data_IF_599694654411
#
_entry.id   IF_599694654411
#
_cell.length_a   1.000
_cell.length_b   1.000
_cell.length_c   1.000
_cell.angle_alpha   90.00
_cell.angle_beta   90.00
_cell.angle_gamma   90.00
#
_symmetry.space_group_name_H-M   'P 1'
#
loop_
_entity.id
_entity.type
_entity.pdbx_description
1 polymer ?
#
# COMPACT_ATOMS: atom_id res chain seq x y z
N UNK A 1 4.85 -6.70 -13.63
CA UNK A 1 5.81 -6.40 -11.92
C UNK A 1 6.71 -5.94 -12.41
N UNK A 2 7.29 -4.33 -11.75
CA UNK A 2 8.48 -3.94 -11.70
C UNK A 2 9.08 -3.49 -10.22
N UNK A 3 10.32 -3.63 -10.32
CA UNK A 3 10.92 -4.18 -8.96
C UNK A 3 11.84 -2.06 -9.08
N UNK A 4 12.34 -1.75 -7.44
CA UNK A 4 12.49 -0.60 -7.19
C UNK A 4 13.01 -0.98 -6.04
N UNK A 5 14.22 -0.43 -5.89
CA UNK A 5 15.08 -0.17 -4.21
C UNK A 5 14.56 1.39 -3.90
N UNK A 6 14.72 0.82 -2.37
CA UNK A 6 14.01 2.07 -2.03
C UNK A 6 14.36 2.38 -0.73
N UNK A 7 15.93 2.44 0.00
CA UNK A 7 15.93 2.48 1.52
C UNK A 7 16.57 1.42 2.08
N UNK A 8 17.20 0.38 0.79
CA UNK A 8 17.88 -0.56 1.18
C UNK A 8 17.15 -1.93 1.42
N UNK A 9 15.52 -1.96 0.47
CA UNK A 9 14.83 -2.78 0.63
C UNK A 9 14.02 -2.53 -0.97
N UNK A 10 13.72 -3.71 -1.24
CA UNK A 10 13.33 -3.54 -2.57
C UNK A 10 11.48 -3.30 -2.82
N UNK A 11 10.74 -2.59 -2.92
CA UNK A 11 9.27 -2.83 -3.40
C UNK A 11 8.95 -3.01 -5.02
N UNK A 12 8.14 -4.11 -4.76
CA UNK A 12 7.65 -4.70 -6.13
C UNK A 12 6.22 -4.11 -6.52
N UNK A 13 6.06 -3.87 -7.82
CA UNK A 13 5.15 -2.87 -8.19
C UNK A 13 4.14 -3.51 -9.55
N UNK A 14 2.81 -3.85 -9.24
CA UNK A 14 2.19 -4.68 -10.43
C UNK A 14 1.08 -3.89 -10.60
N UNK A 15 0.75 -3.79 -12.15
CA UNK A 15 -0.08 -2.88 -12.13
C UNK A 15 -1.47 -4.02 -13.23
N UNK A 16 -2.68 -3.88 -12.65
CA UNK A 16 -3.90 -4.84 -12.71
C UNK A 16 -4.52 -4.19 -14.31
N UNK A 17 -5.19 -4.19 -14.89
CA UNK A 17 -6.14 -3.90 -15.68
C UNK A 17 -7.67 -5.05 -15.47
N UNK A 18 -8.56 -4.67 -15.73
CA UNK A 18 -9.81 -5.24 -15.93
C UNK A 18 -10.33 -6.46 -14.45
N UNK A 19 -9.98 -5.51 -13.82
CA UNK A 19 -10.25 -6.61 -12.15
C UNK A 19 -11.82 -6.89 -12.16
N UNK A 20 -11.63 -8.34 -12.17
CA UNK A 20 -13.66 -8.38 -11.43
C UNK A 20 -13.66 -9.03 -10.62
N UNK A 21 -12.88 -9.42 -9.47
CA UNK A 21 -12.71 -9.66 -8.17
C UNK A 21 -12.40 -8.79 -7.28
N UNK A 22 -12.18 -7.57 -7.12
CA UNK A 22 -11.90 -6.58 -6.35
C UNK A 22 -12.56 -6.55 -5.23
N UNK A 23 -14.25 -6.85 -5.01
CA UNK A 23 -14.48 -7.39 -3.93
C UNK A 23 -14.00 -8.51 -3.12
N UNK A 24 -13.93 -9.93 -3.59
CA UNK A 24 -13.47 -10.63 -2.64
C UNK A 24 -11.89 -10.45 -2.15
N UNK A 25 -11.15 -9.42 -3.15
CA UNK A 25 -10.02 -9.34 -2.90
C UNK A 25 -10.14 -7.93 -1.60
N UNK A 26 -10.61 -7.51 -1.30
CA UNK A 26 -11.13 -6.47 -0.66
C UNK A 26 -11.41 -7.05 0.56
N UNK A 27 -12.46 -8.54 0.44
CA UNK A 27 -12.73 -9.38 1.88
C UNK A 27 -11.48 -10.10 2.20
N UNK A 28 -10.65 -10.58 1.62
CA UNK A 28 -9.64 -11.34 2.32
C UNK A 28 -8.75 -10.61 2.49
N UNK A 29 -8.59 -9.64 2.37
CA UNK A 29 -7.51 -8.00 3.27
C UNK A 29 -8.55 -7.74 4.21
N UNK A 30 -9.62 -8.01 4.62
CA UNK A 30 -10.13 -7.49 6.20
C UNK A 30 -10.23 -8.89 6.74
N UNK A 31 -10.46 -9.76 5.96
CA UNK A 31 -10.65 -11.21 7.36
C UNK A 31 -8.80 -11.28 7.46
N UNK A 32 -7.81 -10.71 7.03
CA UNK A 32 -6.19 -10.83 7.09
C UNK A 32 -6.09 -12.23 6.81
N UNK A 33 -7.03 -12.68 5.50
CA UNK A 33 -6.28 -14.36 5.49
C UNK A 33 -5.36 -14.46 3.86
N UNK A 34 -5.38 -12.59 3.24
CA UNK A 34 -4.46 -13.03 1.94
C UNK A 34 -2.90 -13.11 2.42
N UNK A 35 -2.63 -14.28 1.87
CA UNK A 35 -0.82 -14.81 1.86
C UNK A 35 -0.21 -15.13 0.54
N UNK A 36 0.15 -14.49 0.00
CA UNK A 36 1.13 -13.22 0.82
C UNK A 36 0.70 -12.18 0.93
N UNK A 37 0.93 -11.00 2.19
CA UNK A 37 0.42 -9.93 2.35
C UNK A 37 0.97 -8.89 1.70
N UNK A 38 -0.15 -8.18 0.76
CA UNK A 38 0.00 -6.83 -0.38
C UNK A 38 -0.13 -5.92 -0.12
N UNK A 39 -0.08 -4.80 -0.50
CA UNK A 39 -1.02 -3.50 -0.67
C UNK A 39 -1.74 -3.21 -1.68
N UNK A 40 -3.05 -3.05 -1.77
CA UNK A 40 -3.70 -2.60 -3.05
C UNK A 40 -3.90 -0.93 -2.93
N UNK A 41 -3.84 -0.61 -4.21
CA UNK A 41 -3.96 0.91 -4.04
C UNK A 41 -4.33 1.37 -5.55
N UNK A 42 -5.53 2.42 -5.57
CA UNK A 42 -6.63 2.80 -6.77
C UNK A 42 -5.42 3.54 -7.37
N UNK A 43 -4.84 2.64 -8.70
CA UNK A 43 -4.29 3.33 -10.23
C UNK A 43 -4.63 4.90 -10.64
N UNK A 44 -5.96 4.57 -10.32
CA UNK A 44 -6.54 6.19 -10.90
C UNK A 44 -6.08 7.22 -10.08
N UNK A 45 -5.47 7.06 -8.98
CA UNK A 45 -5.55 8.55 -8.10
C UNK A 45 -3.44 8.55 -7.84
N UNK A 46 -3.22 7.36 -8.44
CA UNK A 46 -1.43 7.52 -8.94
C UNK A 46 -1.13 8.17 -10.22
N UNK A 47 -0.49 9.56 -10.01
CA UNK A 47 -0.50 10.12 -11.26
C UNK A 47 0.77 9.82 -11.95
N UNK A 48 2.21 9.18 -10.95
CA UNK A 48 3.01 8.30 -11.54
C UNK A 48 3.54 7.79 -10.48
N UNK A 49 4.64 6.54 -10.41
CA UNK A 49 5.43 6.18 -9.45
C UNK A 49 5.86 7.17 -8.34
N UNK A 50 6.27 7.89 -8.74
CA UNK A 50 7.60 8.92 -7.67
C UNK A 50 6.87 8.86 -6.71
N UNK A 51 5.49 9.36 -6.56
CA UNK A 51 4.45 9.34 -5.13
C UNK A 51 4.72 8.04 -4.25
N UNK A 52 4.58 6.61 -4.64
CA UNK A 52 4.41 5.70 -4.06
C UNK A 52 5.73 5.01 -3.81
N UNK A 53 6.66 5.38 -4.67
CA UNK A 53 8.66 5.46 -3.89
C UNK A 53 8.67 6.17 -2.48
N UNK A 54 7.72 7.94 -2.59
CA UNK A 54 7.86 8.55 -1.72
C UNK A 54 7.14 7.92 0.10
N UNK A 55 6.09 7.30 -0.48
CA UNK A 55 5.24 6.73 0.57
C UNK A 55 6.31 6.05 0.95
N UNK A 56 6.56 4.67 0.42
CA UNK A 56 7.48 3.84 0.74
C UNK A 56 8.80 4.28 1.60
N UNK A 57 9.69 4.91 1.04
CA UNK A 57 10.79 5.47 1.51
C UNK A 57 10.24 5.72 3.15
N UNK A 58 8.83 6.65 3.21
CA UNK A 58 8.70 7.80 4.52
C UNK A 58 8.18 6.24 5.76
N UNK A 59 7.57 5.05 5.28
CA UNK A 59 7.05 3.91 6.03
C UNK A 59 8.49 3.43 6.68
N UNK A 60 9.32 3.24 5.55
CA UNK A 60 10.43 2.61 6.16
C UNK A 60 11.29 3.78 7.16
N UNK A 61 11.54 4.30 6.89
CA UNK A 61 11.47 5.79 8.01
C UNK A 61 10.86 5.09 9.70
N UNK A 62 9.79 5.34 9.11
CA UNK A 62 8.63 5.02 10.27
C UNK A 62 8.68 3.66 11.11
N UNK A 63 9.32 2.44 10.36
CA UNK A 63 9.69 1.49 10.52
C UNK A 63 10.70 1.55 11.78
N UNK A 64 11.67 1.97 10.90
CA UNK A 64 13.17 2.17 12.02
C UNK A 64 13.10 3.05 13.23
N UNK A 65 12.19 4.06 13.16
CA UNK A 65 11.73 4.48 14.73
C UNK A 65 10.78 3.95 15.61
N UNK A 66 10.47 2.69 14.72
CA UNK A 66 9.34 2.40 15.76
C UNK A 66 8.28 3.12 15.98
N UNK A 67 7.55 3.39 14.81
CA UNK A 67 6.99 4.75 14.41
C UNK A 67 5.57 4.51 14.00
N UNK A 68 4.96 3.12 13.65
CA UNK A 68 4.18 3.24 12.73
C UNK A 68 2.76 2.94 13.32
N UNK A 69 1.89 3.47 12.36
CA UNK A 69 0.81 3.99 13.25
C UNK A 69 -0.28 2.73 12.71
N UNK A 70 0.32 2.21 11.75
CA UNK A 70 -0.75 1.13 11.55
C UNK A 70 0.19 -0.72 11.84
N UNK A 71 -0.74 -1.73 11.59
CA UNK A 71 -0.51 -3.16 11.90
C UNK A 71 0.86 -3.81 11.42
N UNK A 72 0.75 -2.91 9.97
CA UNK A 72 1.83 -3.64 9.22
C UNK A 72 2.59 -2.93 8.31
N UNK A 73 3.69 -3.34 7.38
CA UNK A 73 4.34 -2.03 6.40
C UNK A 73 3.03 -2.31 5.08
N UNK A 74 3.00 -2.67 4.74
CA UNK A 74 1.53 -2.42 3.86
C UNK A 74 0.74 -1.84 4.04
N UNK A 75 0.18 -2.26 4.51
CA UNK A 75 -1.11 -0.96 5.54
C UNK A 75 -0.24 0.61 5.88
N UNK A 76 1.03 0.28 6.11
CA UNK A 76 1.34 1.85 6.37
C UNK A 76 2.17 2.51 5.33
N UNK A 77 2.50 1.89 4.11
CA UNK A 77 2.14 2.41 2.78
C UNK A 77 1.59 2.61 2.94
N UNK A 78 0.57 1.88 2.72
CA UNK A 78 -1.19 2.86 2.06
C UNK A 78 -1.39 3.62 2.90
N UNK A 79 -1.23 3.93 4.53
CA UNK A 79 -1.56 5.01 5.04
C UNK A 79 -0.67 6.13 4.97
N UNK A 80 0.48 6.13 4.67
CA UNK A 80 1.61 7.20 4.18
C UNK A 80 1.32 7.87 2.74
N UNK A 81 0.58 7.06 2.22
CA UNK A 81 0.17 7.53 0.79
C UNK A 81 -1.08 8.37 0.62
N UNK A 82 -1.85 7.74 1.53
CA UNK A 82 -3.38 8.79 1.61
C UNK A 82 -3.22 10.12 2.75
N UNK A 83 -3.62 11.23 1.88
CA UNK A 83 -3.57 12.38 1.77
C UNK A 83 -4.71 12.77 2.87
N UNK A 84 -4.77 12.01 3.83
CA UNK A 84 -6.03 12.04 4.84
C UNK A 84 -5.54 11.25 6.15
N UNK A 85 -5.15 11.64 7.20
CA UNK A 85 -4.69 10.60 8.30
C UNK A 85 -5.69 9.77 9.18
N UNK A 86 -7.06 9.58 8.00
CA UNK A 86 -8.17 8.95 8.69
C UNK A 86 -7.80 7.52 8.57
N UNK A 87 -7.46 6.42 9.68
CA UNK A 87 -7.49 4.86 8.89
C UNK A 87 -8.53 4.15 8.10
N UNK A 88 -9.63 4.74 8.12
CA UNK A 88 -10.93 4.33 7.99
C UNK A 88 -11.01 4.87 6.23
N UNK A 89 -10.72 6.09 5.70
CA UNK A 89 -11.18 6.24 4.78
C UNK A 89 -9.74 5.81 3.77
N UNK A 90 -8.86 5.75 3.96
CA UNK A 90 -7.61 4.99 2.97
C UNK A 90 -8.33 3.60 2.92
N UNK A 91 -8.47 2.59 3.46
CA UNK A 91 -9.17 1.70 3.62
C UNK A 91 -10.39 0.88 2.40
N UNK A 92 -11.32 2.19 2.24
CA UNK A 92 -11.86 2.13 1.14
C UNK A 92 -12.10 2.71 -0.30
N UNK A 93 -11.43 3.76 -0.28
CA UNK A 93 -11.55 4.40 -1.60
C UNK A 93 -10.28 4.53 -2.81
N UNK A 94 -9.01 3.53 -1.76
CA UNK A 94 -8.10 2.89 -3.15
C UNK A 94 -8.11 1.07 -3.18
N UNK A 95 -9.69 0.68 -3.75
CA UNK A 95 -9.29 -0.65 -4.25
C UNK A 95 -10.76 -0.20 -5.08
#
# INVERSE_FOLDING_TARGET
MKAFEVGGTTLCLALFSDVTNSKELLDLMQSATLEPEVAFLNASLIPDVFPVLAAAHKTLVAKSRDSLTTRTLHSELVYNFSGSKHVRSSKASEI
#
